data_IF_816072135683
#
_entry.id   IF_816072135683
#
_cell.length_a   1.000
_cell.length_b   1.000
_cell.length_c   1.000
_cell.angle_alpha   90.00
_cell.angle_beta   90.00
_cell.angle_gamma   90.00
#
_symmetry.space_group_name_H-M   'P 1'
#
loop_
_entity.id
_entity.type
_entity.pdbx_description
1 polymer ?
#
# COMPACT_ATOMS: atom_id res chain seq x y z
N UNK A 1 43.32 -4.67 36.38
CA UNK A 1 42.79 -5.39 34.75
C UNK A 1 41.48 -5.09 34.68
N UNK A 2 40.85 -3.43 34.43
CA UNK A 2 39.08 -3.30 34.31
C UNK A 2 39.32 -3.02 32.80
N UNK A 3 38.28 -4.22 32.86
CA UNK A 3 37.62 -3.90 31.27
C UNK A 3 36.37 -2.70 31.01
N UNK A 4 36.89 -1.60 30.20
CA UNK A 4 35.67 -0.81 30.23
C UNK A 4 34.38 -1.33 29.21
N UNK A 5 33.21 -1.66 29.92
CA UNK A 5 32.17 -1.87 28.38
C UNK A 5 31.57 -0.58 28.02
N UNK A 6 31.90 -0.85 26.96
CA UNK A 6 31.48 0.53 25.50
C UNK A 6 29.57 0.45 25.75
N UNK A 7 29.03 1.05 25.91
CA UNK A 7 27.95 1.11 26.46
C UNK A 7 27.00 2.46 25.07
N UNK A 8 27.70 1.68 24.04
CA UNK A 8 27.48 2.29 22.74
C UNK A 8 26.22 1.81 21.93
N UNK A 9 25.04 2.59 22.08
CA UNK A 9 23.46 2.15 21.85
C UNK A 9 23.41 1.49 20.01
N UNK A 10 22.80 0.49 19.66
CA UNK A 10 22.76 -0.08 18.44
C UNK A 10 22.92 0.90 17.14
N UNK A 11 22.27 1.68 17.67
CA UNK A 11 22.06 2.74 16.80
C UNK A 11 23.09 3.52 16.19
N UNK A 12 23.75 3.83 16.95
CA UNK A 12 25.13 4.74 16.93
C UNK A 12 26.39 4.18 15.89
N UNK A 13 25.97 3.32 16.20
CA UNK A 13 26.99 2.14 14.98
C UNK A 13 26.63 1.99 13.54
N UNK A 14 25.44 1.87 13.36
CA UNK A 14 24.70 1.83 11.91
C UNK A 14 24.76 3.22 11.08
N UNK A 15 24.40 4.27 11.61
CA UNK A 15 23.98 5.69 11.72
C UNK A 15 24.97 6.64 11.71
N UNK A 16 26.19 6.44 11.14
CA UNK A 16 27.32 7.55 11.21
C UNK A 16 26.74 8.74 11.17
N UNK A 17 26.57 9.66 12.55
CA UNK A 17 26.53 11.00 12.67
C UNK A 17 26.94 11.82 13.15
N UNK A 18 27.98 12.55 11.58
CA UNK A 18 29.07 13.65 11.99
C UNK A 18 28.90 14.49 12.55
N UNK A 19 28.54 15.48 12.91
CA UNK A 19 28.94 16.81 13.63
C UNK A 19 28.80 17.61 12.72
N UNK A 20 27.64 18.61 12.01
CA UNK A 20 27.87 19.58 11.67
C UNK A 20 29.02 20.93 12.48
N UNK A 21 29.90 21.11 11.68
CA UNK A 21 31.14 22.09 12.56
C UNK A 21 30.68 23.46 11.47
N UNK A 22 29.91 24.39 12.06
CA UNK A 22 30.09 26.05 12.04
C UNK A 22 30.96 26.83 11.58
N UNK A 23 30.53 27.26 10.33
CA UNK A 23 32.03 28.56 9.37
C UNK A 23 30.82 28.99 9.07
N UNK A 24 31.00 30.79 9.52
CA UNK A 24 29.90 31.53 8.70
C UNK A 24 30.58 32.27 7.24
N UNK A 25 29.74 32.50 6.10
CA UNK A 25 29.98 33.16 4.93
C UNK A 25 29.12 34.13 4.87
N UNK A 26 29.53 35.26 4.40
CA UNK A 26 29.17 36.04 3.68
C UNK A 26 28.48 36.83 2.88
N UNK A 27 27.02 37.11 2.62
CA UNK A 27 26.81 38.18 1.76
C UNK A 27 26.37 38.22 0.50
N UNK A 28 25.14 38.20 0.14
CA UNK A 28 24.75 38.19 -1.13
C UNK A 28 23.44 38.75 -1.67
N UNK A 29 23.01 39.68 -1.83
CA UNK A 29 21.99 40.49 -2.50
C UNK A 29 20.63 39.66 -2.84
N UNK A 30 19.59 39.77 -2.14
CA UNK A 30 18.41 39.91 -2.34
C UNK A 30 17.85 40.49 -4.22
N UNK A 31 17.44 39.91 -5.21
CA UNK A 31 16.81 40.58 -5.73
C UNK A 31 14.63 40.20 -6.06
N UNK A 32 14.47 40.92 -5.48
CA UNK A 32 12.88 41.37 -5.30
C UNK A 32 12.49 41.06 -6.97
N UNK A 33 11.98 40.13 -6.99
CA UNK A 33 10.72 40.66 -8.45
C UNK A 33 9.71 40.53 -8.37
N UNK A 34 8.53 41.71 -8.57
CA UNK A 34 7.22 42.08 -8.22
C UNK A 34 6.08 41.04 -9.44
N UNK A 35 5.63 40.94 -8.73
CA UNK A 35 4.30 40.44 -8.98
C UNK A 35 3.74 41.09 -10.02
N UNK A 36 3.15 40.69 -11.74
CA UNK A 36 2.44 41.06 -12.20
C UNK A 36 1.05 40.39 -12.66
N UNK A 37 0.24 40.84 -11.80
CA UNK A 37 -1.22 39.95 -12.56
C UNK A 37 -2.09 40.52 -13.47
N UNK A 38 -2.27 39.59 -14.65
CA UNK A 38 -2.48 39.65 -15.66
C UNK A 38 -4.17 38.63 -15.53
N UNK A 39 -4.69 39.30 -15.51
CA UNK A 39 -6.34 39.22 -16.09
C UNK A 39 -6.21 38.34 -17.36
N UNK A 40 -6.44 37.55 -18.13
CA UNK A 40 -6.75 37.01 -19.40
C UNK A 40 -7.94 36.31 -19.89
N UNK A 41 -9.06 36.39 -19.89
CA UNK A 41 -9.78 35.86 -20.64
C UNK A 41 -9.76 34.78 -21.38
N UNK A 42 -11.02 33.30 -20.69
CA UNK A 42 -11.01 32.33 -21.56
C UNK A 42 -10.33 31.82 -22.93
N UNK A 43 -9.71 30.72 -22.92
CA UNK A 43 -9.65 29.71 -23.74
C UNK A 43 -9.36 28.00 -23.41
N UNK A 44 -10.68 27.17 -23.90
CA UNK A 44 -10.33 26.19 -23.01
C UNK A 44 -8.91 25.66 -24.05
N UNK A 45 -8.47 24.92 -23.25
CA UNK A 45 -7.67 24.16 -24.34
C UNK A 45 -7.69 23.04 -23.29
N UNK A 46 -8.69 21.82 -24.09
CA UNK A 46 -8.48 20.68 -23.80
C UNK A 46 -6.97 19.72 -24.66
N UNK A 47 -6.75 19.87 -23.10
CA UNK A 47 -5.22 19.06 -23.37
C UNK A 47 -6.01 17.34 -22.54
N UNK A 48 -5.84 16.57 -23.71
CA UNK A 48 -5.66 15.06 -23.03
C UNK A 48 -4.99 14.83 -22.02
N UNK A 49 -5.78 14.71 -21.02
CA UNK A 49 -5.47 14.09 -20.07
C UNK A 49 -5.35 12.87 -20.52
N UNK A 50 -4.59 11.87 -19.59
CA UNK A 50 -4.54 9.91 -19.98
C UNK A 50 -6.17 9.78 -19.53
N UNK A 51 -6.52 9.75 -20.05
CA UNK A 51 -7.74 8.85 -19.62
C UNK A 51 -7.86 7.54 -19.16
N UNK A 52 -7.70 7.22 -18.12
CA UNK A 52 -7.72 5.19 -16.98
C UNK A 52 -7.60 5.44 -15.79
N UNK A 53 -7.28 6.69 -15.40
CA UNK A 53 -6.49 6.24 -14.32
C UNK A 53 -6.99 6.64 -13.00
N UNK A 54 -7.85 7.64 -13.05
CA UNK A 54 -8.44 8.73 -12.05
C UNK A 54 -9.89 7.46 -11.25
N UNK A 55 -10.79 7.13 -12.07
CA UNK A 55 -11.97 6.83 -11.89
C UNK A 55 -11.65 5.70 -10.74
N UNK A 56 -11.22 4.34 -10.98
CA UNK A 56 -10.97 3.71 -9.89
C UNK A 56 -10.78 4.11 -8.58
N UNK A 57 -9.64 5.19 -8.02
CA UNK A 57 -9.45 5.86 -6.69
C UNK A 57 -10.36 6.13 -6.62
N UNK A 58 -11.36 7.62 -7.28
CA UNK A 58 -12.30 7.95 -6.87
C UNK A 58 -13.50 7.27 -6.68
N UNK A 59 -13.42 5.92 -6.90
CA UNK A 59 -15.33 5.10 -6.97
C UNK A 59 -14.90 4.20 -5.52
N UNK A 60 -13.20 4.42 -5.34
CA UNK A 60 -12.67 3.58 -3.82
C UNK A 60 -13.22 4.94 -2.91
N UNK A 61 -13.04 5.74 -2.51
CA UNK A 61 -12.96 6.91 -1.59
C UNK A 61 -14.42 7.23 -1.60
N UNK A 62 -15.41 7.21 -2.55
CA UNK A 62 -16.91 7.42 -2.53
C UNK A 62 -17.20 6.28 -2.07
N UNK A 63 -16.70 5.22 -2.23
CA UNK A 63 -17.63 3.98 -1.52
C UNK A 63 -17.02 3.92 0.29
N UNK A 64 -15.90 4.17 0.74
CA UNK A 64 -15.19 3.61 1.91
C UNK A 64 -14.97 4.75 2.28
N UNK A 65 -14.76 4.30 3.74
CA UNK A 65 -13.73 5.29 4.49
C UNK A 65 -12.58 5.48 4.68
N UNK A 66 -11.98 6.77 4.76
CA UNK A 66 -10.30 7.49 4.73
C UNK A 66 -9.62 6.76 4.82
N UNK A 67 -9.86 5.66 5.72
CA UNK A 67 -8.92 4.74 6.55
C UNK A 67 -9.12 2.81 5.61
N UNK A 68 -9.67 2.65 4.74
CA UNK A 68 -9.67 1.85 3.88
C UNK A 68 -9.37 1.83 2.46
N UNK A 69 -8.17 0.71 1.90
CA UNK A 69 -7.82 0.51 1.40
C UNK A 69 -8.76 -0.12 0.24
N UNK A 70 -8.31 -0.38 -0.61
CA UNK A 70 -9.33 -1.10 -2.04
C UNK A 70 -9.16 -1.55 -3.15
N UNK A 71 -8.94 -3.17 -2.80
CA UNK A 71 -8.60 -4.16 -3.65
C UNK A 71 -9.23 -4.39 -5.07
N UNK A 72 -9.18 -3.93 -6.32
CA UNK A 72 -10.07 -4.63 -6.97
C UNK A 72 -9.17 -5.50 -7.82
N UNK A 73 -10.13 -6.31 -8.03
CA UNK A 73 -9.71 -8.18 -8.10
C UNK A 73 -9.12 -8.11 -10.02
N UNK A 74 -10.18 -8.01 -10.68
CA UNK A 74 -9.82 -7.69 -11.61
C UNK A 74 -9.25 -5.88 -12.50
N UNK A 75 -8.89 -5.46 -12.19
CA UNK A 75 -7.99 -4.06 -11.95
C UNK A 75 -6.43 -4.51 -11.37
N UNK A 76 -6.30 -5.60 -10.66
CA UNK A 76 -5.18 -5.82 -9.83
C UNK A 76 -4.75 -5.22 -9.53
N UNK A 77 -5.32 -4.02 -8.78
CA UNK A 77 -4.78 -2.72 -8.53
C UNK A 77 -5.84 -2.83 -6.76
N UNK A 78 -4.77 -1.93 -5.82
CA UNK A 78 -5.22 -1.71 -4.46
C UNK A 78 -4.77 -0.43 -4.93
N UNK A 79 -6.33 0.55 -4.58
CA UNK A 79 -5.98 1.90 -4.24
C UNK A 79 -5.76 2.13 -3.01
N UNK A 80 -4.88 3.06 -2.14
CA UNK A 80 -4.95 3.96 -0.74
C UNK A 80 -6.04 4.80 -1.11
N UNK A 81 -6.16 5.51 0.25
CA UNK A 81 -7.13 6.28 0.61
C UNK A 81 -6.29 8.08 0.60
N UNK A 82 -4.99 8.04 -0.21
CA UNK A 82 -4.39 8.77 -0.49
C UNK A 82 -4.68 9.12 -2.39
N UNK A 83 -4.92 7.78 -3.20
CA UNK A 83 -5.02 7.93 -4.21
C UNK A 83 -4.23 6.93 -4.93
N UNK A 84 -2.85 6.42 -4.17
CA UNK A 84 -1.75 5.98 -4.27
C UNK A 84 -2.33 4.40 -4.92
N UNK A 85 -1.91 4.02 -5.81
CA UNK A 85 -2.30 2.69 -6.66
C UNK A 85 -1.07 1.80 -6.37
N UNK A 86 -1.42 0.54 -5.87
CA UNK A 86 -0.15 -0.64 -5.63
C UNK A 86 -0.75 -1.64 -6.59
N UNK A 87 -0.05 -2.42 -7.58
CA UNK A 87 -0.03 -3.51 -8.49
C UNK A 87 -0.23 -4.67 -7.18
N UNK A 88 -1.66 -5.59 -7.04
CA UNK A 88 -1.72 -6.45 -5.86
C UNK A 88 -2.11 -7.45 -7.11
N UNK A 89 -2.30 -8.80 -6.82
CA UNK A 89 -2.36 -10.31 -7.33
C UNK A 89 -3.50 -10.63 -5.99
N UNK A 90 -3.94 -12.18 -6.51
CA UNK A 90 -4.69 -12.93 -5.78
C UNK A 90 -4.99 -14.45 -6.13
N UNK A 91 -4.65 -15.24 -6.02
CA UNK A 91 -5.55 -16.53 -6.67
C UNK A 91 -3.68 -17.39 -7.28
N UNK A 92 -4.03 -18.44 -7.68
CA UNK A 92 -3.11 -19.40 -8.07
C UNK A 92 -3.07 -19.80 -9.48
N UNK A 93 -2.49 -19.90 -10.61
CA UNK A 93 -2.63 -20.52 -11.80
C UNK A 93 -3.34 -19.86 -12.55
N UNK A 94 -4.56 -20.34 -12.94
CA UNK A 94 -5.54 -20.69 -13.65
C UNK A 94 -6.86 -19.63 -13.02
N UNK A 95 -6.48 -19.83 -11.98
CA UNK A 95 -7.47 -18.75 -11.00
C UNK A 95 -7.05 -17.05 -10.53
N UNK A 96 -5.44 -17.41 -11.04
CA UNK A 96 -5.30 -16.35 -10.77
C UNK A 96 -6.53 -14.66 -10.76
N UNK A 97 -6.11 -13.85 -10.01
CA UNK A 97 -6.85 -12.49 -10.35
C UNK A 97 -8.53 -12.68 -11.15
N UNK A 98 -8.84 -14.06 -10.52
CA UNK A 98 -10.79 -14.27 -11.17
C UNK A 98 -11.54 -14.72 -9.86
N UNK A 99 -12.31 -13.71 -9.90
CA UNK A 99 -13.30 -13.11 -8.94
C UNK A 99 -14.30 -14.09 -9.02
N UNK A 100 -14.80 -15.05 -10.09
CA UNK A 100 -15.45 -16.22 -9.92
C UNK A 100 -14.84 -17.47 -9.48
N UNK A 101 -13.75 -17.42 -8.69
CA UNK A 101 -13.96 -18.59 -8.28
C UNK A 101 -12.80 -18.53 -6.44
N UNK A 102 -13.30 -17.31 -5.86
CA UNK A 102 -12.82 -16.68 -4.74
C UNK A 102 -13.83 -17.63 -3.74
N UNK A 103 -14.23 -18.76 -3.75
CA UNK A 103 -15.05 -20.08 -2.77
C UNK A 103 -14.00 -21.04 -3.20
N UNK A 104 -12.72 -21.39 -4.09
CA UNK A 104 -12.00 -22.18 -4.29
C UNK A 104 -10.85 -21.98 -3.21
N UNK A 105 -11.00 -23.00 -2.23
CA UNK A 105 -9.66 -23.16 -1.23
C UNK A 105 -8.50 -23.30 -1.86
N UNK A 106 -7.15 -22.86 -1.35
CA UNK A 106 -5.94 -22.33 -2.18
C UNK A 106 -5.43 -22.30 -3.11
N UNK A 107 -6.09 -22.30 -4.05
CA UNK A 107 -6.54 -21.61 -5.42
C UNK A 107 -6.97 -20.59 -5.76
N UNK A 108 -8.46 -20.46 -5.41
CA UNK A 108 -9.41 -18.60 -5.94
C UNK A 108 -8.70 -17.46 -5.13
N UNK A 109 -8.92 -16.43 -5.55
CA UNK A 109 -8.54 -15.33 -5.28
C UNK A 109 -9.35 -14.76 -3.80
N UNK A 110 -8.61 -14.04 -2.74
CA UNK A 110 -9.23 -13.24 -1.54
C UNK A 110 -11.19 -13.05 -1.74
N UNK A 111 -11.74 -13.56 -1.22
CA UNK A 111 -13.05 -13.46 -1.34
C UNK A 111 -13.27 -11.51 -1.39
N UNK A 112 -14.17 -11.42 -1.98
CA UNK A 112 -15.02 -10.32 -1.96
C UNK A 112 -15.53 -9.83 -0.57
N UNK A 113 -14.83 -9.14 0.47
CA UNK A 113 -15.37 -8.65 1.72
C UNK A 113 -14.48 -7.14 2.47
N UNK A 114 -14.58 -6.69 3.19
CA UNK A 114 -14.13 -5.96 4.20
C UNK A 114 -13.66 -6.85 5.26
N UNK A 115 -12.17 -6.52 5.24
CA UNK A 115 -11.38 -6.98 6.30
C UNK A 115 -10.47 -6.05 7.05
N UNK A 116 -10.63 -6.32 8.15
CA UNK A 116 -9.69 -5.63 9.49
C UNK A 116 -7.87 -6.24 9.16
N UNK A 117 -7.17 -5.29 9.38
CA UNK A 117 -5.95 -5.75 8.54
C UNK A 117 -5.16 -5.67 10.18
N UNK A 118 -4.35 -6.96 10.82
CA UNK A 118 -3.89 -6.90 11.83
C UNK A 118 -2.38 -7.14 11.40
N UNK A 119 -1.24 -7.05 12.41
CA UNK A 119 -0.05 -7.66 12.39
C UNK A 119 0.29 -9.06 12.30
N UNK A 120 0.72 -9.81 11.59
CA UNK A 120 0.78 -11.16 12.13
C UNK A 120 1.88 -11.52 13.14
N UNK A 121 1.90 -12.71 13.74
CA UNK A 121 2.25 -12.58 15.20
C UNK A 121 4.16 -13.02 14.91
N UNK A 122 4.07 -14.07 13.78
CA UNK A 122 5.71 -14.24 13.37
C UNK A 122 5.64 -13.80 12.23
N UNK A 123 6.56 -13.89 11.39
CA UNK A 123 7.26 -13.54 9.88
C UNK A 123 6.49 -14.61 9.28
N UNK A 124 6.15 -14.38 8.00
CA UNK A 124 5.33 -15.49 6.76
C UNK A 124 6.40 -15.53 5.84
N UNK A 125 7.12 -16.30 6.15
CA UNK A 125 8.37 -16.66 5.23
C UNK A 125 9.47 -15.44 4.60
N UNK A 126 9.80 -14.96 6.35
CA UNK A 126 10.66 -14.32 6.98
C UNK A 126 10.44 -12.77 5.95
N UNK A 127 9.07 -12.43 6.20
CA UNK A 127 8.19 -11.03 5.76
C UNK A 127 6.96 -11.26 6.68
N UNK A 128 7.25 -9.27 7.61
CA UNK A 128 6.07 -9.08 8.39
C UNK A 128 4.70 -9.17 7.72
N UNK A 129 3.50 -9.96 7.33
CA UNK A 129 2.81 -9.81 6.25
C UNK A 129 1.48 -9.35 7.41
N UNK A 130 0.64 -8.82 7.08
CA UNK A 130 -0.86 -8.58 7.51
C UNK A 130 -1.83 -9.85 7.50
N UNK A 131 -2.81 -10.12 8.89
CA UNK A 131 -3.84 -10.99 8.70
C UNK A 131 -5.00 -9.78 7.85
N UNK A 132 -5.94 -10.47 7.17
CA UNK A 132 -6.72 -10.40 6.91
C UNK A 132 -8.48 -10.43 7.53
N UNK A 133 -9.15 -10.23 8.78
CA UNK A 133 -9.43 -10.71 9.36
C UNK A 133 -11.04 -10.13 8.89
N UNK A 134 -11.95 -11.20 8.42
CA UNK A 134 -12.97 -10.50 7.53
C UNK A 134 -14.10 -10.05 8.97
N UNK A 135 -14.64 -8.90 8.94
CA UNK A 135 -15.58 -7.90 9.10
C UNK A 135 -17.12 -9.18 9.37
N UNK A 136 -17.56 -9.41 10.57
CA UNK A 136 -18.47 -10.30 10.59
C UNK A 136 -18.32 -11.86 10.52
N UNK A 137 -17.04 -12.10 10.35
CA UNK A 137 -16.16 -13.08 10.50
C UNK A 137 -16.32 -13.86 9.39
N UNK A 138 -15.96 -15.46 9.53
CA UNK A 138 -15.45 -16.24 8.47
C UNK A 138 -16.56 -16.54 7.67
N UNK A 139 -17.66 -17.19 8.15
CA UNK A 139 -19.00 -17.57 7.45
C UNK A 139 -19.14 -16.74 6.08
N UNK A 140 -19.11 -15.21 6.08
CA UNK A 140 -19.12 -14.42 4.84
C UNK A 140 -18.22 -14.75 3.76
N UNK A 141 -17.00 -15.00 3.87
CA UNK A 141 -15.87 -15.45 2.90
C UNK A 141 -15.58 -16.87 2.84
N UNK A 142 -16.68 -17.54 2.19
CA UNK A 142 -17.09 -19.40 2.12
C UNK A 142 -16.26 -20.25 3.54
N UNK A 143 -16.17 -19.63 4.87
CA UNK A 143 -15.17 -20.61 5.19
C UNK A 143 -13.61 -20.43 5.40
N UNK A 144 -13.14 -19.39 5.03
CA UNK A 144 -12.19 -19.49 4.44
C UNK A 144 -11.22 -18.49 5.63
N UNK A 145 -10.16 -19.04 5.87
CA UNK A 145 -9.37 -18.62 6.66
C UNK A 145 -7.80 -18.31 6.45
N UNK A 146 -7.19 -17.63 7.55
CA UNK A 146 -5.52 -17.53 7.05
C UNK A 146 -5.45 -16.60 5.79
N UNK A 147 -6.22 -15.75 5.27
CA UNK A 147 -5.33 -15.16 4.46
C UNK A 147 -4.87 -13.73 4.83
N UNK A 148 -3.59 -13.55 4.09
CA UNK A 148 -2.88 -12.34 4.09
C UNK A 148 -2.81 -11.39 3.63
N UNK A 149 -1.92 -9.85 3.68
CA UNK A 149 -1.23 -9.56 2.52
C UNK A 149 0.32 -9.35 2.58
N UNK A 150 0.65 -9.65 1.85
CA UNK A 150 2.46 -10.11 1.67
C UNK A 150 2.67 -9.73 0.58
N UNK A 151 4.03 -9.99 0.47
CA UNK A 151 5.00 -9.54 -1.11
C UNK A 151 4.71 -11.20 -2.41
N UNK A 152 5.22 -10.86 -3.29
CA UNK A 152 5.10 -11.87 -3.86
C UNK A 152 6.12 -12.68 -3.89
N UNK A 153 5.71 -14.03 -3.54
CA UNK A 153 6.25 -15.50 -3.02
C UNK A 153 6.02 -16.37 -4.08
N UNK A 154 5.22 -16.96 -4.68
CA UNK A 154 4.94 -17.89 -5.69
C UNK A 154 5.38 -17.64 -6.74
N UNK A 155 6.09 -16.96 -7.20
CA UNK A 155 6.76 -16.60 -8.84
C UNK A 155 6.44 -15.13 -9.19
N UNK A 156 6.85 -14.59 -10.27
CA UNK A 156 6.77 -13.23 -10.57
C UNK A 156 5.88 -12.74 -11.32
N UNK A 157 4.47 -13.42 -11.09
CA UNK A 157 3.12 -13.21 -11.53
C UNK A 157 2.62 -12.79 -10.41
N UNK A 158 2.69 -12.88 -8.84
CA UNK A 158 2.09 -12.60 -8.14
C UNK A 158 0.95 -14.00 -7.47
N UNK A 159 1.19 -14.85 -7.80
CA UNK A 159 0.23 -15.77 -7.81
C UNK A 159 0.18 -16.42 -5.92
N UNK A 160 -0.34 -16.75 -5.57
CA UNK A 160 -0.72 -17.22 -3.79
C UNK A 160 -1.93 -17.61 -3.71
N UNK A 161 -2.35 -18.85 -2.60
CA UNK A 161 -3.10 -19.46 -2.35
C UNK A 161 -3.95 -18.87 -1.57
N UNK A 162 -4.16 -17.51 -2.09
CA UNK A 162 -5.72 -16.94 -2.14
C UNK A 162 -5.81 -15.89 -1.45
N UNK A 163 -3.86 -15.27 -0.33
CA UNK A 163 -3.88 -14.00 -0.04
C UNK A 163 -3.55 -12.92 -1.26
N UNK A 164 -3.64 -11.63 -0.57
CA UNK A 164 -3.60 -10.44 -1.36
C UNK A 164 -2.18 -10.45 -1.59
N UNK A 165 -1.12 -10.61 -2.65
CA UNK A 165 -0.33 -10.57 -2.85
C UNK A 165 0.61 -9.14 -3.56
N UNK A 166 0.95 -8.47 -3.35
CA UNK A 166 1.56 -7.11 -3.53
C UNK A 166 3.36 -7.46 -4.06
N UNK A 167 3.32 -6.49 -5.44
CA UNK A 167 4.14 -6.21 -5.93
C UNK A 167 5.24 -5.45 -5.12
N UNK A 168 5.14 -4.35 -4.95
CA UNK A 168 5.16 -3.41 -3.91
C UNK A 168 4.73 -3.20 -2.16
N UNK A 169 5.14 -4.62 -1.89
CA UNK A 169 4.26 -4.60 -0.41
C UNK A 169 4.56 -3.85 0.63
N UNK A 170 6.26 -3.15 0.70
CA UNK A 170 6.44 -2.61 1.75
C UNK A 170 5.69 -1.03 1.99
N UNK A 171 5.28 -0.71 0.09
CA UNK A 171 4.55 0.53 0.21
C UNK A 171 3.42 0.67 0.93
N UNK A 172 2.66 -1.02 1.17
CA UNK A 172 1.13 -1.14 1.89
C UNK A 172 1.74 -0.47 3.10
N UNK A 173 2.43 -1.75 3.48
CA UNK A 173 2.86 -1.72 5.12
C UNK A 173 3.02 -0.71 5.44
N UNK A 174 3.84 0.26 5.01
CA UNK A 174 4.07 1.68 5.32
C UNK A 174 3.11 2.62 5.44
N UNK A 175 2.13 1.95 4.67
CA UNK A 175 0.79 3.26 4.64
C UNK A 175 -0.09 2.68 6.27
N UNK A 176 -0.43 1.22 6.10
CA UNK A 176 -0.49 0.07 7.30
C UNK A 176 -0.13 1.10 8.72
N UNK A 177 1.29 1.02 8.67
CA UNK A 177 2.01 1.07 9.85
C UNK A 177 1.71 2.89 10.00
N UNK A 178 1.44 3.57 9.21
CA UNK A 178 1.54 5.15 9.48
C UNK A 178 -0.10 5.68 9.86
N UNK A 179 -1.17 4.13 10.16
CA UNK A 179 -2.50 4.44 10.33
C UNK A 179 -3.41 4.65 9.21
N UNK A 180 -2.59 5.38 8.12
CA UNK A 180 -3.37 5.81 6.57
C UNK A 180 -4.30 4.56 6.57
N UNK A 181 -4.06 3.30 6.71
CA UNK A 181 -4.63 1.83 6.19
C UNK A 181 -4.97 1.26 7.15
N UNK A 182 -6.07 0.71 7.83
CA UNK A 182 -6.92 0.21 9.09
C UNK A 182 -7.35 -1.26 8.11
N UNK A 183 -8.31 -1.27 6.97
CA UNK A 183 -9.18 -2.21 6.39
C UNK A 183 -8.58 -2.14 5.04
N UNK A 184 -8.87 -2.99 4.61
CA UNK A 184 -8.69 -3.86 3.18
C UNK A 184 -9.88 -4.23 2.17
N UNK A 185 -10.95 -3.38 1.87
CA UNK A 185 -11.88 -3.95 0.81
C UNK A 185 -11.37 -4.54 -0.35
N UNK A 186 -12.10 -5.91 -0.14
CA UNK A 186 -11.94 -6.45 -1.83
C UNK A 186 -13.06 -6.58 -2.51
N UNK A 187 -12.80 -6.04 -3.73
CA UNK A 187 -13.90 -6.27 -4.55
C UNK A 187 -14.02 -7.05 -5.78
N UNK A 188 -15.02 -7.66 -6.34
CA UNK A 188 -14.31 -8.22 -7.80
C UNK A 188 -14.08 -7.53 -9.21
N UNK A 189 -14.78 -6.11 -9.14
CA UNK A 189 -14.88 -5.27 -9.63
C UNK A 189 -14.88 -3.85 -9.07
N UNK A 190 -14.29 -2.55 -9.28
CA UNK A 190 -15.47 -1.47 -9.08
C UNK A 190 -15.74 -1.00 -10.17
#
# INVERSE_FOLDING_TARGET
MHRLLDNRNFLEKFFGIGEPSSQPARGGQALAYAAQETIATGRSLLGNAPSGSSTGAAVAAARYDNRTAVYDISAKTVYLPDGTRLEAHSGLGDRLDDPRYVNERMKGATPPHVYELTPREALFHGVPALRLNPVGGGGSIYGRAGLLAHTYMLGPNGDSNGCVSFRDYYAFLRAYQSGMVKRLAVVAHL
#
